data_IF_314589675718
#
_entry.id   IF_314589675718
#
_cell.length_a   1.000
_cell.length_b   1.000
_cell.length_c   1.000
_cell.angle_alpha   90.00
_cell.angle_beta   90.00
_cell.angle_gamma   90.00
#
_symmetry.space_group_name_H-M   'P 1'
#
loop_
_entity.id
_entity.type
_entity.pdbx_description
1 polymer ?
#
# COMPACT_ATOMS: atom_id res chain seq x y z
N UNK A 1 -10.30 42.66 -14.89
CA UNK A 1 -10.54 41.21 -15.00
C UNK A 1 -10.33 40.70 -16.40
N UNK A 2 -9.98 41.64 -17.07
CA UNK A 2 -9.94 41.43 -18.98
C UNK A 2 -8.92 41.22 -19.78
N UNK A 3 -7.69 40.89 -18.73
CA UNK A 3 -6.70 40.92 -19.07
C UNK A 3 -6.09 39.56 -19.34
N UNK A 4 -5.64 39.04 -20.30
CA UNK A 4 -5.47 37.73 -21.05
C UNK A 4 -4.38 37.61 -19.82
N UNK A 5 -3.06 38.27 -19.91
CA UNK A 5 -1.85 38.15 -19.20
C UNK A 5 -2.19 37.52 -17.54
N UNK A 6 -2.92 38.42 -16.66
CA UNK A 6 -3.35 37.85 -15.65
C UNK A 6 -3.94 36.94 -15.16
N UNK A 7 -4.77 36.09 -16.30
CA UNK A 7 -5.43 35.25 -15.83
C UNK A 7 -4.78 34.09 -16.08
N UNK A 8 -3.88 34.45 -17.68
CA UNK A 8 -2.63 33.13 -17.52
C UNK A 8 -1.59 32.98 -15.69
N UNK A 9 -1.25 34.50 -15.43
CA UNK A 9 -0.36 34.33 -14.59
C UNK A 9 -1.30 33.53 -13.15
N UNK A 10 -1.92 33.52 -12.61
CA UNK A 10 -2.92 33.72 -11.90
C UNK A 10 -3.19 32.01 -11.85
N UNK A 11 -3.48 31.96 -13.11
CA UNK A 11 -3.69 29.97 -13.39
C UNK A 11 -2.71 29.40 -13.10
N UNK A 12 -1.61 30.22 -14.05
CA UNK A 12 -0.20 28.98 -13.93
C UNK A 12 0.26 29.31 -12.87
N UNK A 13 0.08 30.27 -11.82
CA UNK A 13 0.76 30.20 -10.73
C UNK A 13 -0.01 28.92 -9.66
N UNK A 14 -1.40 28.81 -9.84
CA UNK A 14 -2.24 28.07 -8.74
C UNK A 14 -1.96 26.58 -9.27
N UNK A 15 -1.59 26.19 -10.84
CA UNK A 15 -1.75 25.31 -11.14
C UNK A 15 -0.16 24.26 -10.54
N UNK A 16 1.28 25.21 -11.07
CA UNK A 16 2.18 25.07 -10.68
C UNK A 16 2.57 24.94 -8.93
N UNK A 17 1.86 25.92 -7.98
CA UNK A 17 1.78 25.35 -6.79
C UNK A 17 1.38 24.51 -6.11
N UNK A 18 0.17 24.03 -6.73
CA UNK A 18 -0.75 22.57 -6.74
C UNK A 18 -0.16 21.48 -7.04
N UNK A 19 1.28 21.71 -8.49
CA UNK A 19 1.51 20.59 -8.50
C UNK A 19 2.94 20.46 -7.72
N UNK A 20 3.58 21.50 -7.20
CA UNK A 20 4.52 21.30 -6.64
C UNK A 20 4.11 21.11 -5.02
N UNK A 21 2.99 20.85 -4.80
CA UNK A 21 2.33 20.90 -3.13
C UNK A 21 2.35 19.15 -3.65
N UNK A 22 1.80 18.84 -4.26
CA UNK A 22 1.69 17.14 -4.60
C UNK A 22 2.18 16.51 -4.72
N UNK A 23 3.91 17.21 -5.09
CA UNK A 23 4.98 16.37 -5.60
C UNK A 23 5.05 15.90 -4.06
N UNK A 24 5.39 16.88 -3.23
CA UNK A 24 5.90 17.47 -2.10
C UNK A 24 5.10 16.13 -0.82
N UNK A 25 3.64 16.28 -1.21
CA UNK A 25 2.74 15.71 -0.44
C UNK A 25 3.12 13.95 -0.74
N UNK A 26 3.53 14.00 -1.84
CA UNK A 26 3.84 12.15 -2.36
C UNK A 26 5.31 11.95 -1.82
N UNK A 27 6.65 12.52 -1.91
CA UNK A 27 7.43 12.96 -1.42
C UNK A 27 7.64 12.35 -0.01
N UNK A 28 6.30 13.07 0.91
CA UNK A 28 6.12 13.13 2.44
C UNK A 28 5.04 12.13 2.45
N UNK A 29 4.50 11.01 1.78
CA UNK A 29 3.97 10.20 2.21
C UNK A 29 4.98 9.02 2.59
N UNK A 30 5.93 8.85 3.36
CA UNK A 30 7.01 8.12 3.85
C UNK A 30 6.30 7.62 4.67
N UNK A 31 5.42 6.38 5.17
CA UNK A 31 5.03 5.24 6.16
C UNK A 31 4.78 4.68 5.34
N UNK A 32 4.56 3.55 6.49
CA UNK A 32 4.19 1.95 6.46
C UNK A 32 3.14 1.77 6.37
N UNK A 33 2.51 0.39 5.92
CA UNK A 33 0.99 -0.06 6.17
C UNK A 33 1.00 -1.70 6.06
N UNK A 34 0.23 -1.58 7.15
CA UNK A 34 0.51 -3.45 7.43
C UNK A 34 -0.95 -3.87 6.29
N UNK A 35 -1.29 -4.41 5.37
CA UNK A 35 -1.87 -4.95 4.84
C UNK A 35 -2.47 -6.89 5.55
N UNK A 36 -3.14 -6.13 5.91
CA UNK A 36 -4.06 -8.07 6.14
C UNK A 36 -5.00 -8.71 5.43
N UNK A 37 -4.70 -10.20 4.82
CA UNK A 37 -5.21 -11.12 4.13
C UNK A 37 -5.78 -11.86 4.61
N UNK A 38 -7.21 -12.32 4.20
CA UNK A 38 -7.46 -13.29 5.00
C UNK A 38 -7.96 -14.18 3.39
N UNK A 39 -7.58 -15.81 3.46
CA UNK A 39 -7.87 -16.52 2.57
C UNK A 39 -7.69 -17.85 2.84
N UNK A 40 -9.33 -18.44 2.34
CA UNK A 40 -9.49 -19.71 2.64
C UNK A 40 -8.17 -20.80 2.49
N UNK A 41 -7.51 -20.78 0.79
CA UNK A 41 -6.98 -22.14 0.59
C UNK A 41 -5.70 -21.50 -0.18
N UNK A 42 -5.31 -20.26 -0.14
CA UNK A 42 -4.09 -19.92 -0.89
C UNK A 42 -3.24 -19.14 -0.23
N UNK A 43 -3.08 -18.76 1.36
CA UNK A 43 -2.70 -18.43 2.25
C UNK A 43 -1.20 -18.48 2.32
N UNK A 44 -0.71 -19.91 1.94
CA UNK A 44 1.00 -20.37 1.63
C UNK A 44 1.25 -19.31 0.43
N UNK A 45 0.56 -19.75 -0.45
CA UNK A 45 1.13 -19.33 -2.17
C UNK A 45 1.07 -18.07 -1.84
N UNK A 46 -0.13 -17.03 -1.43
CA UNK A 46 -0.12 -15.45 -1.38
C UNK A 46 1.24 -15.18 -0.73
N UNK A 47 1.80 -15.32 0.96
CA UNK A 47 3.37 -15.24 1.21
C UNK A 47 4.58 -15.70 0.67
N UNK A 48 4.34 -17.21 0.02
CA UNK A 48 5.66 -17.00 -0.82
C UNK A 48 5.69 -15.89 -2.16
N UNK A 49 4.73 -15.87 -2.59
CA UNK A 49 4.86 -14.92 -3.98
C UNK A 49 4.94 -13.36 -3.59
N UNK A 50 4.76 -12.70 -2.13
CA UNK A 50 5.16 -11.60 -1.77
C UNK A 50 6.19 -11.64 -1.27
N UNK A 51 6.73 -12.60 -0.43
CA UNK A 51 8.53 -12.92 -0.08
C UNK A 51 9.24 -12.87 -0.98
N UNK A 52 8.61 -13.80 -2.23
CA UNK A 52 9.60 -13.87 -3.82
C UNK A 52 9.36 -11.95 -4.26
N UNK A 53 8.77 -10.94 -3.99
CA UNK A 53 8.61 -9.93 -4.61
C UNK A 53 9.56 -9.22 -3.69
N UNK A 54 10.01 -9.50 -2.49
CA UNK A 54 11.24 -8.89 -1.50
C UNK A 54 10.50 -8.20 -0.13
N UNK A 55 9.35 -8.38 0.17
CA UNK A 55 8.17 -7.84 0.78
C UNK A 55 8.61 -8.89 2.40
N UNK A 56 8.25 -8.45 3.47
CA UNK A 56 8.09 -9.14 4.93
C UNK A 56 6.60 -9.82 4.69
N UNK A 57 6.31 -11.30 5.01
CA UNK A 57 5.17 -11.32 4.98
C UNK A 57 4.82 -12.39 6.12
N UNK A 58 4.08 -12.35 7.20
CA UNK A 58 3.79 -13.44 8.32
C UNK A 58 2.36 -14.46 8.21
N UNK A 59 2.61 -15.03 8.19
CA UNK A 59 1.31 -16.87 8.17
C UNK A 59 0.72 -16.78 9.83
N UNK A 60 -0.51 -16.75 9.54
CA UNK A 60 -1.05 -17.37 11.20
C UNK A 60 -2.08 -17.93 10.92
N UNK A 61 -2.35 -19.17 11.22
CA UNK A 61 -3.96 -19.60 11.16
C UNK A 61 -4.74 -19.25 11.74
N UNK A 62 -5.98 -18.87 11.57
CA UNK A 62 -7.02 -18.39 12.04
C UNK A 62 -8.48 -19.17 12.09
N UNK A 63 -9.43 -19.50 12.60
CA UNK A 63 -10.78 -19.26 12.29
C UNK A 63 -12.14 -18.21 11.73
N UNK A 64 -12.35 -18.52 10.87
CA UNK A 64 -13.80 -17.27 10.49
C UNK A 64 -14.61 -18.66 10.65
N UNK A 65 -15.96 -17.55 10.03
CA UNK A 65 -17.14 -18.21 10.16
C UNK A 65 -16.87 -19.61 9.33
N UNK A 66 -16.60 -20.02 8.46
CA UNK A 66 -16.64 -20.50 7.28
C UNK A 66 -15.56 -21.81 8.30
N UNK A 67 -14.70 -21.90 9.20
CA UNK A 67 -13.46 -22.94 9.44
C UNK A 67 -12.48 -22.43 9.29
N UNK A 68 -11.58 -23.00 9.17
CA UNK A 68 -10.37 -22.75 8.72
C UNK A 68 -9.66 -21.72 7.98
N UNK A 69 -9.26 -20.58 8.16
CA UNK A 69 -8.35 -19.62 7.08
C UNK A 69 -7.15 -19.10 7.84
N UNK A 70 -6.37 -18.72 6.43
CA UNK A 70 -4.91 -18.37 6.76
C UNK A 70 -5.40 -16.34 6.65
N UNK A 71 -4.63 -16.03 7.45
CA UNK A 71 -4.20 -14.87 7.89
C UNK A 71 -2.99 -14.39 7.89
N UNK A 72 -2.81 -13.52 6.84
CA UNK A 72 -1.65 -13.09 6.25
C UNK A 72 -0.95 -11.30 7.08
N UNK A 73 -0.15 -11.25 7.49
CA UNK A 73 0.66 -9.92 7.68
C UNK A 73 1.52 -9.20 6.47
N UNK A 74 1.15 -8.39 6.04
CA UNK A 74 2.29 -7.95 5.06
C UNK A 74 2.80 -6.40 4.97
N UNK A 75 3.71 -6.18 6.02
CA UNK A 75 3.85 -4.79 6.25
C UNK A 75 4.85 -4.00 4.62
N UNK A 76 4.47 -3.04 4.23
CA UNK A 76 5.33 -2.18 3.36
C UNK A 76 5.12 -0.92 3.19
N UNK A 77 6.21 -0.33 2.70
CA UNK A 77 6.08 1.18 2.22
C UNK A 77 4.46 1.56 1.75
N UNK A 78 3.83 2.71 2.16
CA UNK A 78 2.59 3.28 1.70
C UNK A 78 2.32 3.00 0.16
N UNK A 79 3.63 4.03 -0.60
CA UNK A 79 3.66 3.83 -2.27
C UNK A 79 3.43 2.51 -3.11
N UNK A 80 4.08 1.37 -1.80
CA UNK A 80 3.77 -0.07 -2.92
C UNK A 80 2.91 -0.56 -2.59
N UNK A 81 2.02 -0.37 -2.01
CA UNK A 81 0.66 -1.08 -1.28
C UNK A 81 -0.11 -1.50 -2.78
N UNK A 82 -0.33 -0.56 -3.82
CA UNK A 82 -0.61 -0.70 -4.73
C UNK A 82 -0.24 -2.40 -5.75
N UNK A 83 0.96 -2.47 -5.84
CA UNK A 83 1.27 -3.35 -6.19
C UNK A 83 1.23 -4.90 -5.78
N UNK A 84 1.10 -4.34 -4.44
CA UNK A 84 1.33 -5.43 -3.57
C UNK A 84 -0.57 -6.31 -3.57
N UNK A 85 -1.14 -5.36 -3.55
CA UNK A 85 -2.64 -5.66 -3.68
C UNK A 85 -2.68 -6.16 -5.00
N UNK A 86 -2.16 -5.74 -6.10
CA UNK A 86 -2.43 -6.40 -7.12
C UNK A 86 -1.81 -7.96 -7.21
N UNK A 87 -0.63 -7.84 -6.58
CA UNK A 87 0.10 -9.20 -6.69
C UNK A 87 -1.14 -10.29 -5.93
N UNK A 88 -1.56 -10.04 -4.79
CA UNK A 88 -2.52 -10.49 -4.03
C UNK A 88 -3.77 -11.06 -5.09
N UNK A 89 -4.57 -10.06 -5.61
CA UNK A 89 -5.36 -10.53 -6.43
C UNK A 89 -5.53 -11.24 -7.57
N UNK A 90 -4.10 -11.26 -8.03
CA UNK A 90 -3.57 -11.97 -8.75
C UNK A 90 -3.31 -13.49 -8.87
N UNK A 91 -3.27 -13.54 -7.15
CA UNK A 91 -3.00 -15.14 -6.80
C UNK A 91 -4.75 -15.28 -5.86
N UNK A 92 -5.15 -14.78 -5.49
CA UNK A 92 -6.33 -15.19 -4.84
C UNK A 92 -7.61 -13.75 -5.06
N UNK A 93 -8.33 -13.77 -6.00
CA UNK A 93 -8.94 -12.04 -6.41
C UNK A 93 -10.74 -12.72 -5.07
N UNK A 94 -10.64 -14.26 -4.28
CA UNK A 94 -11.68 -14.15 -3.54
C UNK A 94 -11.22 -13.56 -2.06
N UNK A 95 -9.95 -13.12 -1.89
CA UNK A 95 -9.40 -12.98 -0.65
C UNK A 95 -10.13 -11.49 0.23
N UNK A 96 -9.99 -11.89 1.47
CA UNK A 96 -10.39 -10.53 2.35
C UNK A 96 -9.41 -9.59 2.52
N UNK A 97 -8.89 -8.94 2.12
CA UNK A 97 -8.16 -7.82 2.23
C UNK A 97 -8.23 -6.83 3.14
N UNK A 98 -7.81 -6.16 4.25
CA UNK A 98 -7.44 -4.53 4.79
C UNK A 98 -6.62 -4.21 4.70
N UNK A 99 -6.07 -2.91 5.33
CA UNK A 99 -5.19 -2.24 5.14
C UNK A 99 -5.27 -0.86 6.21
N UNK A 100 -3.96 -1.10 7.05
CA UNK A 100 -4.07 -0.22 8.40
C UNK A 100 -2.74 0.74 8.42
N UNK A 101 -3.42 1.55 9.16
CA UNK A 101 -1.98 2.82 8.97
C UNK A 101 -0.87 2.53 9.91
N UNK A 102 -0.01 2.55 9.62
CA UNK A 102 1.42 2.30 11.07
C UNK A 102 2.14 3.16 10.93
N UNK A 103 1.80 3.87 12.15
CA UNK A 103 2.57 4.84 12.84
C UNK A 103 4.15 5.42 12.89
N UNK A 104 4.74 3.85 13.36
CA UNK A 104 6.18 3.27 13.47
C UNK A 104 6.20 2.13 13.50
N UNK A 105 7.68 2.05 12.33
CA UNK A 105 8.33 0.33 12.27
C UNK A 105 9.81 0.47 12.65
N UNK A 106 10.16 -0.14 13.62
CA UNK A 106 11.02 0.29 13.80
C UNK A 106 11.79 -0.81 13.38
N UNK A 107 11.48 -2.60 13.05
CA UNK A 107 12.50 -3.73 12.36
C UNK A 107 10.88 -4.06 11.70
N UNK A 108 11.81 -5.39 10.29
CA UNK A 108 11.18 -5.74 9.02
C UNK A 108 11.96 -6.78 8.69
N UNK A 109 11.44 -7.12 7.86
CA UNK A 109 11.83 -8.36 6.61
C UNK A 109 11.91 -7.11 5.65
N UNK A 110 13.14 -7.28 4.45
CA UNK A 110 12.71 -6.28 3.02
C UNK A 110 12.87 -4.71 3.07
N UNK A 111 12.58 -3.86 2.16
CA UNK A 111 13.16 -2.12 2.19
C UNK A 111 12.68 -1.28 3.10
N UNK A 112 12.35 -1.39 4.45
CA UNK A 112 11.90 -1.11 5.74
C UNK A 112 12.30 -0.04 6.22
N UNK A 113 13.72 -0.18 5.77
CA UNK A 113 15.04 1.15 6.01
C UNK A 113 15.87 1.15 4.93
N UNK A 114 16.34 2.39 4.79
CA UNK A 114 17.14 2.82 4.81
C UNK A 114 17.01 4.23 5.27
#
# INVERSE_FOLDING_TARGET
LNNVWNILGYSGGFATGTFVGMYLENRLALGNVNIHVISLKKGAEIASKVRKAGYGATELPALGQSGLVWQISIIVPRRQKPEVLALINAVDPTAFVTVDDMRRVDRGYGRLGK
#
